data_IF_689923057559
#
_entry.id   IF_689923057559
#
_cell.length_a   1.000
_cell.length_b   1.000
_cell.length_c   1.000
_cell.angle_alpha   90.00
_cell.angle_beta   90.00
_cell.angle_gamma   90.00
#
_symmetry.space_group_name_H-M   'P 1'
#
loop_
_entity.id
_entity.type
_entity.pdbx_description
1 polymer ?
#
# COMPACT_ATOMS: atom_id res chain seq x y z
N UNK A 1 16.80 26.82 -16.11
CA UNK A 1 17.86 26.67 -14.80
C UNK A 1 19.25 25.39 -15.81
N UNK A 2 20.07 26.16 -15.14
CA UNK A 2 21.03 25.40 -16.44
C UNK A 2 21.54 24.19 -15.48
N UNK A 3 21.62 22.80 -16.30
CA UNK A 3 21.84 21.42 -15.34
C UNK A 3 22.89 21.39 -15.21
N UNK A 4 24.34 22.21 -15.72
CA UNK A 4 25.59 22.46 -15.81
C UNK A 4 26.19 22.73 -13.96
N UNK A 5 24.96 24.44 -13.89
CA UNK A 5 25.02 24.83 -12.50
C UNK A 5 24.76 23.88 -11.31
N UNK A 6 23.74 23.07 -11.48
CA UNK A 6 23.08 21.68 -10.51
C UNK A 6 24.28 20.48 -9.78
N UNK A 7 24.95 20.38 -11.14
CA UNK A 7 26.14 19.45 -10.92
C UNK A 7 27.21 19.84 -10.48
N UNK A 8 27.69 21.04 -10.62
CA UNK A 8 28.73 22.03 -9.59
C UNK A 8 28.57 21.72 -8.02
N UNK A 9 27.01 21.90 -7.73
CA UNK A 9 26.65 21.78 -6.44
C UNK A 9 26.58 20.88 -6.08
N UNK A 10 26.89 19.64 -6.40
CA UNK A 10 26.90 18.12 -6.33
C UNK A 10 25.09 17.80 -6.60
N UNK A 11 23.91 18.39 -6.79
CA UNK A 11 23.19 17.74 -7.30
C UNK A 11 23.38 17.21 -8.58
N UNK A 12 22.59 15.95 -8.37
CA UNK A 12 22.21 14.97 -9.73
C UNK A 12 20.62 15.31 -10.11
N UNK A 13 20.42 15.88 -11.35
CA UNK A 13 19.67 15.90 -11.56
C UNK A 13 19.21 14.29 -12.61
N UNK A 14 19.03 13.61 -11.66
CA UNK A 14 18.34 11.91 -12.24
C UNK A 14 16.96 12.47 -12.19
N UNK A 15 16.30 12.64 -13.04
CA UNK A 15 14.76 12.85 -13.24
C UNK A 15 13.94 11.75 -13.24
N UNK A 16 14.34 10.83 -13.76
CA UNK A 16 13.92 9.95 -14.54
C UNK A 16 13.86 8.69 -13.44
N UNK A 17 12.53 8.25 -13.32
CA UNK A 17 11.83 7.09 -12.24
C UNK A 17 11.70 8.07 -10.46
N UNK A 18 12.41 9.04 -10.15
CA UNK A 18 11.61 8.82 -8.63
C UNK A 18 10.48 9.62 -8.79
N UNK A 19 9.72 9.88 -9.53
CA UNK A 19 8.55 10.69 -8.94
C UNK A 19 7.45 9.86 -8.45
N UNK A 20 7.07 8.55 -9.01
CA UNK A 20 6.37 7.47 -8.50
C UNK A 20 6.29 7.15 -7.30
N UNK A 21 7.84 7.11 -6.92
CA UNK A 21 7.52 6.44 -5.44
C UNK A 21 7.34 7.44 -4.28
N UNK A 22 7.49 8.80 -4.71
CA UNK A 22 6.73 9.74 -3.92
C UNK A 22 5.32 10.28 -4.33
N UNK A 23 4.62 9.89 -4.85
CA UNK A 23 3.26 10.12 -5.46
C UNK A 23 2.42 10.09 -4.39
N UNK A 24 1.52 10.79 -4.24
CA UNK A 24 0.24 10.57 -3.30
C UNK A 24 -0.73 9.97 -3.56
N UNK A 25 -1.19 8.82 -2.68
CA UNK A 25 -2.08 7.46 -2.97
C UNK A 25 -3.35 8.26 -2.59
N UNK A 26 -4.15 8.20 -3.73
CA UNK A 26 -5.39 9.39 -3.26
C UNK A 26 -6.33 7.97 -3.44
N UNK A 27 -7.25 7.76 -2.23
CA UNK A 27 -8.24 6.59 -1.85
C UNK A 27 -9.18 6.87 -3.16
N UNK A 28 -10.01 5.62 -4.01
CA UNK A 28 -11.17 5.56 -4.34
C UNK A 28 -12.35 5.89 -3.86
N UNK A 29 -12.44 5.56 -2.79
CA UNK A 29 -13.50 5.29 -1.92
C UNK A 29 -13.74 6.66 -1.24
N UNK A 30 -13.15 7.13 -0.26
CA UNK A 30 -13.18 8.78 0.13
C UNK A 30 -12.53 9.86 0.09
N UNK A 31 -11.75 9.80 -1.27
CA UNK A 31 -10.81 10.68 -1.90
C UNK A 31 -10.04 11.21 -0.94
N UNK A 32 -9.58 10.65 0.52
CA UNK A 32 -8.36 10.84 0.97
C UNK A 32 -7.12 10.57 0.35
N UNK A 33 -6.33 11.55 0.42
CA UNK A 33 -5.14 11.88 0.20
C UNK A 33 -4.10 10.87 1.42
N UNK A 34 -3.19 10.18 1.18
CA UNK A 34 -2.05 8.83 1.70
C UNK A 34 -0.88 8.97 1.09
N UNK A 35 -0.19 8.29 2.47
CA UNK A 35 1.07 8.63 2.11
C UNK A 35 1.39 7.60 0.50
N UNK A 36 2.72 7.85 0.07
CA UNK A 36 3.06 6.57 -1.01
C UNK A 36 3.10 5.36 -0.36
N UNK A 37 3.83 5.27 1.02
CA UNK A 37 3.81 3.65 1.47
C UNK A 37 2.43 3.57 2.73
N UNK A 38 1.42 4.23 2.19
CA UNK A 38 0.12 3.68 2.87
C UNK A 38 -0.40 2.51 2.18
N UNK A 39 -0.29 1.49 3.16
CA UNK A 39 -0.96 -0.09 2.76
C UNK A 39 -2.62 0.15 2.95
N UNK A 40 -3.20 1.18 3.55
CA UNK A 40 -4.21 1.37 3.54
C UNK A 40 -4.86 2.91 3.88
N UNK A 41 -6.15 3.38 3.54
CA UNK A 41 -6.63 4.40 3.38
C UNK A 41 -6.55 4.75 5.36
N UNK A 42 -5.94 5.77 5.49
CA UNK A 42 -6.13 6.83 6.69
C UNK A 42 -7.42 7.04 7.30
N UNK A 43 -8.17 7.22 6.29
CA UNK A 43 -9.56 7.77 6.70
C UNK A 43 -10.97 6.46 6.97
N UNK A 44 -10.52 5.68 5.67
CA UNK A 44 -11.69 4.92 5.87
C UNK A 44 -11.71 3.28 6.23
N UNK A 45 -10.36 3.04 5.97
CA UNK A 45 -9.90 1.66 6.20
C UNK A 45 -9.60 0.90 4.92
N UNK A 46 -10.01 1.65 4.10
CA UNK A 46 -9.70 0.59 2.66
C UNK A 46 -8.12 0.33 2.67
N UNK A 47 -7.80 -0.67 1.85
CA UNK A 47 -6.88 -1.57 1.75
C UNK A 47 -6.40 -0.47 0.28
N UNK A 48 -5.09 -0.24 0.20
CA UNK A 48 -4.56 0.67 -1.45
C UNK A 48 -2.91 -0.20 -1.80
N UNK A 49 -2.73 -1.05 -1.35
CA UNK A 49 -1.76 -1.78 -1.95
C UNK A 49 -2.45 -3.27 -1.64
N UNK A 50 -1.85 -3.75 -3.42
CA UNK A 50 -2.30 -5.28 -4.02
C UNK A 50 -2.11 -6.46 -3.25
N UNK A 51 -0.38 -6.50 -3.28
CA UNK A 51 -0.05 -7.21 -2.26
C UNK A 51 -0.45 -7.51 -0.96
N UNK A 52 -1.06 -6.53 0.04
CA UNK A 52 -1.44 -6.73 1.41
C UNK A 52 -2.71 -7.02 0.97
N UNK A 53 -3.64 -6.89 0.20
CA UNK A 53 -5.15 -7.34 -0.28
C UNK A 53 -5.03 -8.33 -0.23
N UNK A 54 -4.63 -9.25 -1.04
CA UNK A 54 -4.07 -10.70 -1.56
C UNK A 54 -3.66 -11.10 -0.66
N UNK A 55 -2.53 -10.99 0.11
CA UNK A 55 -2.43 -11.71 2.22
C UNK A 55 -3.29 -11.41 3.30
N UNK A 56 -4.39 -10.32 3.04
CA UNK A 56 -5.42 -10.02 3.80
C UNK A 56 -6.40 -11.40 3.36
N UNK A 57 -6.58 -11.80 2.26
CA UNK A 57 -7.72 -12.70 1.43
C UNK A 57 -7.23 -13.98 2.12
N UNK A 58 -6.02 -14.39 1.75
CA UNK A 58 -5.41 -15.91 2.18
C UNK A 58 -5.01 -15.74 3.57
N UNK A 59 -5.27 -14.98 4.32
CA UNK A 59 -5.59 -14.94 5.92
C UNK A 59 -6.85 -15.31 6.15
N UNK A 60 -7.29 -14.47 5.43
CA UNK A 60 -9.04 -14.95 5.68
C UNK A 60 -9.28 -16.13 5.44
N UNK A 61 -9.54 -17.07 4.32
CA UNK A 61 -9.38 -17.98 3.54
C UNK A 61 -8.96 -19.09 4.56
N UNK A 62 -7.61 -19.40 4.87
CA UNK A 62 -7.20 -20.10 6.06
C UNK A 62 -8.01 -19.62 7.63
N UNK A 63 -8.70 -18.68 8.00
CA UNK A 63 -9.13 -18.55 9.20
C UNK A 63 -10.26 -19.05 9.09
N UNK A 64 -10.96 -18.60 8.20
CA UNK A 64 -12.67 -19.54 8.14
C UNK A 64 -12.56 -21.04 7.55
N UNK A 65 -11.58 -22.05 7.06
CA UNK A 65 -11.55 -22.98 6.71
C UNK A 65 -10.87 -23.65 8.52
N UNK A 66 -10.51 -22.90 9.39
CA UNK A 66 -10.12 -23.17 10.81
C UNK A 66 -11.97 -23.44 11.20
N UNK A 67 -12.22 -21.93 11.51
CA UNK A 67 -13.50 -21.74 11.89
C UNK A 67 -14.67 -23.05 11.25
N UNK A 68 -14.35 -23.21 10.44
CA UNK A 68 -15.59 -24.14 9.72
C UNK A 68 -14.89 -25.54 10.72
N UNK A 69 -14.23 -25.83 10.81
CA UNK A 69 -13.75 -27.62 11.12
C UNK A 69 -13.94 -27.56 12.82
N UNK A 70 -13.68 -26.32 13.61
CA UNK A 70 -14.15 -26.26 14.85
C UNK A 70 -15.21 -26.27 14.75
N UNK A 71 -16.45 -25.49 14.42
CA UNK A 71 -18.19 -26.01 14.31
C UNK A 71 -18.58 -27.19 14.02
N UNK A 72 -17.32 -27.81 13.56
CA UNK A 72 -18.58 -29.34 12.94
C UNK A 72 -18.13 -30.03 14.14
N UNK A 73 -17.22 -30.28 15.18
CA UNK A 73 -16.94 -30.61 16.00
C UNK A 73 -17.03 -29.50 17.42
N UNK A 74 -18.52 -29.93 18.07
CA UNK A 74 -19.08 -29.39 19.18
C UNK A 74 -17.97 -29.88 20.66
N UNK A 75 -17.29 -30.55 20.52
CA UNK A 75 -16.43 -30.93 21.60
C UNK A 75 -14.96 -30.73 21.89
N UNK A 76 -14.65 -29.82 20.84
CA UNK A 76 -13.65 -29.18 21.09
C UNK A 76 -13.54 -27.57 21.23
#
# INVERSE_FOLDING_TARGET
>A
MDNALLKLHGMKADVEGKEEEFAVVVCPRSKNKNSPTSKFCNACGLCLDLKTAMEIDEARANTDRLISELVRDPKV
#
